data_IF_401945788954
#
_entry.id   IF_401945788954
#
_cell.length_a   1.000
_cell.length_b   1.000
_cell.length_c   1.000
_cell.angle_alpha   90.00
_cell.angle_beta   90.00
_cell.angle_gamma   90.00
#
_symmetry.space_group_name_H-M   'P 1'
#
loop_
_entity.id
_entity.type
_entity.pdbx_description
1 polymer ?
#
# COMPACT_ATOMS: atom_id res chain seq x y z
N UNK A 1 31.90 -6.34 -22.26
CA UNK A 1 30.37 -5.59 -20.73
C UNK A 1 29.62 -4.82 -21.39
N UNK A 2 28.64 -4.93 -21.17
CA UNK A 2 26.89 -4.25 -21.65
C UNK A 2 27.24 -2.96 -20.10
N UNK A 3 26.97 -1.88 -20.95
CA UNK A 3 27.28 -0.74 -20.13
C UNK A 3 25.99 -0.96 -19.51
N UNK A 4 26.40 -0.13 -18.21
CA UNK A 4 24.83 0.13 -17.18
C UNK A 4 24.32 1.51 -17.88
N UNK A 5 22.64 0.93 -17.52
CA UNK A 5 21.58 2.30 -17.67
C UNK A 5 21.74 3.46 -16.83
N UNK A 6 21.65 4.56 -16.91
CA UNK A 6 21.44 5.57 -16.55
C UNK A 6 21.28 5.41 -15.16
N UNK A 7 21.40 6.24 -13.84
CA UNK A 7 20.44 6.26 -12.97
C UNK A 7 18.94 7.05 -12.86
N UNK A 8 19.18 7.93 -14.02
CA UNK A 8 18.10 8.59 -14.64
C UNK A 8 17.05 7.88 -15.32
N UNK A 9 17.20 6.37 -15.78
CA UNK A 9 16.43 5.73 -16.93
C UNK A 9 15.95 4.27 -15.58
N UNK A 10 16.26 4.64 -14.02
CA UNK A 10 15.66 3.68 -12.97
C UNK A 10 14.22 3.70 -13.30
N UNK A 11 13.71 2.17 -13.35
CA UNK A 11 12.02 1.88 -12.79
C UNK A 11 11.65 2.31 -11.88
N UNK A 12 10.33 3.34 -11.81
CA UNK A 12 10.02 3.35 -10.20
C UNK A 12 9.84 1.72 -9.51
N UNK A 13 10.11 1.85 -8.50
CA UNK A 13 10.21 0.65 -7.32
C UNK A 13 9.29 1.33 -6.50
N UNK A 14 8.15 0.17 -6.27
CA UNK A 14 7.48 0.60 -4.82
C UNK A 14 7.80 -0.57 -4.00
N UNK A 15 7.90 -0.25 -2.65
CA UNK A 15 8.06 -1.43 -1.91
C UNK A 15 6.35 -1.09 -0.96
N UNK A 16 5.66 -1.90 -0.68
CA UNK A 16 5.09 -2.40 -0.28
C UNK A 16 5.23 -3.01 1.31
N UNK A 17 5.04 -3.02 2.35
CA UNK A 17 4.51 -3.55 3.63
C UNK A 17 2.89 -3.56 3.94
N UNK A 18 2.83 -4.88 3.69
CA UNK A 18 1.03 -5.14 4.31
C UNK A 18 1.15 -5.40 5.89
N UNK A 19 0.96 -4.64 6.57
CA UNK A 19 0.55 -5.61 8.64
C UNK A 19 -0.40 -5.37 9.00
N UNK A 20 -0.45 -6.12 9.85
CA UNK A 20 -1.63 -6.46 10.48
C UNK A 20 -1.77 -6.06 11.80
N UNK A 21 -0.71 -5.51 12.35
CA UNK A 21 -0.72 -4.50 13.20
C UNK A 21 -0.92 -2.81 13.18
N UNK A 22 -1.00 -1.62 14.10
CA UNK A 22 -0.67 -0.56 14.03
C UNK A 22 0.78 -0.24 14.25
N UNK A 23 1.62 0.23 13.84
CA UNK A 23 2.69 0.80 14.00
C UNK A 23 3.27 2.27 13.45
N UNK A 24 2.20 2.82 12.77
CA UNK A 24 2.53 4.07 12.22
C UNK A 24 1.44 4.89 13.14
N UNK A 25 1.91 6.38 13.73
CA UNK A 25 1.03 6.76 14.06
C UNK A 25 0.12 7.90 13.50
N UNK A 26 0.38 7.86 11.88
CA UNK A 26 -0.54 8.32 11.06
C UNK A 26 -2.57 7.44 11.38
N UNK A 27 -3.23 8.11 11.27
CA UNK A 27 -4.70 7.92 11.29
C UNK A 27 -4.96 6.94 10.73
N UNK A 28 -4.27 7.16 8.63
CA UNK A 28 -5.19 6.56 7.54
C UNK A 28 -4.45 5.11 7.64
N UNK A 29 -4.85 4.08 6.90
CA UNK A 29 -5.25 3.16 6.59
C UNK A 29 -3.47 2.66 5.81
N UNK A 30 -3.46 3.33 4.82
CA UNK A 30 -2.69 3.63 3.89
C UNK A 30 -1.89 5.04 3.99
N UNK A 31 -0.23 4.69 3.96
CA UNK A 31 0.86 6.06 4.07
C UNK A 31 1.65 5.81 3.10
N UNK A 32 1.71 6.86 2.19
CA UNK A 32 3.16 6.90 1.68
C UNK A 32 4.36 7.47 1.61
N UNK A 33 5.02 6.88 2.10
CA UNK A 33 6.38 7.78 1.97
C UNK A 33 7.45 7.97 0.82
N UNK A 34 8.60 9.00 1.52
CA UNK A 34 9.77 9.50 0.71
C UNK A 34 10.73 9.37 1.15
N UNK A 35 12.24 9.24 0.58
CA UNK A 35 13.05 9.39 1.09
C UNK A 35 13.70 11.05 0.39
N UNK A 36 13.91 11.39 2.15
CA UNK A 36 14.06 12.91 2.02
C UNK A 36 15.28 13.69 2.52
N UNK A 37 15.86 14.68 2.46
CA UNK A 37 16.87 15.42 3.03
C UNK A 37 16.72 15.90 4.45
N UNK A 38 17.31 14.98 5.63
CA UNK A 38 16.67 15.17 6.71
C UNK A 38 16.88 16.49 7.08
N UNK A 39 17.84 17.64 6.38
CA UNK A 39 18.07 19.34 7.06
C UNK A 39 17.10 20.22 6.23
N UNK A 40 17.15 20.15 4.30
CA UNK A 40 16.46 20.70 3.77
C UNK A 40 14.99 20.16 3.21
N UNK A 41 14.80 19.54 3.71
CA UNK A 41 13.24 18.31 3.47
C UNK A 41 13.34 17.98 2.09
N UNK A 42 14.68 18.17 1.00
CA UNK A 42 14.03 18.43 -0.63
C UNK A 42 14.14 16.57 -0.39
N UNK A 43 13.35 16.01 -1.10
CA UNK A 43 12.94 15.13 -1.80
C UNK A 43 14.08 14.31 -2.56
N UNK A 44 14.66 13.20 -2.15
CA UNK A 44 15.97 12.47 -2.76
C UNK A 44 15.59 12.13 -4.44
N UNK A 45 14.24 10.95 -4.47
CA UNK A 45 13.78 10.65 -5.27
C UNK A 45 12.62 10.02 -5.49
N UNK A 46 11.61 10.33 -6.09
CA UNK A 46 10.00 9.66 -6.46
C UNK A 46 10.14 8.59 -7.30
N UNK A 47 11.31 7.86 -7.56
CA UNK A 47 11.59 6.84 -8.39
C UNK A 47 11.45 5.09 -7.18
N UNK A 48 11.54 5.96 -6.11
CA UNK A 48 11.40 4.80 -4.63
C UNK A 48 10.36 5.23 -3.98
N UNK A 49 9.21 4.59 -3.66
CA UNK A 49 8.58 4.94 -2.45
C UNK A 49 8.14 3.56 -1.88
N UNK A 50 7.81 4.24 -0.88
CA UNK A 50 7.62 3.07 0.84
C UNK A 50 6.13 3.25 1.03
N UNK A 51 5.29 2.62 0.96
CA UNK A 51 4.36 2.10 0.87
C UNK A 51 3.75 0.88 2.08
N UNK A 52 2.69 1.86 3.24
CA UNK A 52 2.74 0.82 4.28
C UNK A 52 1.11 0.99 4.25
N UNK A 53 0.69 -0.23 4.44
CA UNK A 53 -1.00 -0.63 4.63
C UNK A 53 -0.55 -1.25 5.76
N UNK A 54 -2.31 -0.66 7.04
CA UNK A 54 -2.03 -1.25 8.14
C UNK A 54 -3.23 -2.16 8.18
N UNK A 55 -3.81 -2.95 7.86
CA UNK A 55 -4.87 -3.80 7.57
C UNK A 55 -5.78 -3.71 9.75
N UNK A 56 -4.90 -3.82 10.92
CA UNK A 56 -5.73 -3.46 11.57
C UNK A 56 -6.77 -2.06 12.12
N UNK A 57 -6.14 -1.06 10.80
CA UNK A 57 -6.96 0.24 10.65
C UNK A 57 -8.19 0.04 10.11
N UNK A 58 -8.77 -0.90 9.27
CA UNK A 58 -9.57 -1.49 7.85
C UNK A 58 -11.16 -1.57 9.26
N UNK A 59 -11.68 -0.13 8.72
CA UNK A 59 -13.14 -0.09 8.42
C UNK A 59 -14.25 -1.08 7.84
N UNK A 60 -14.48 -1.86 8.80
CA UNK A 60 -15.82 -3.10 8.95
C UNK A 60 -16.94 -2.41 8.49
N UNK A 61 -17.27 -1.41 9.32
CA UNK A 61 -18.63 -1.31 9.41
C UNK A 61 -19.00 -0.07 7.88
N UNK A 62 -17.90 0.13 7.43
CA UNK A 62 -18.12 0.67 6.10
C UNK A 62 -18.88 -0.04 5.24
N UNK A 63 -20.14 0.45 4.14
CA UNK A 63 -20.55 -0.60 3.29
C UNK A 63 -20.55 -0.90 1.86
N UNK A 64 -19.93 -2.45 1.59
CA UNK A 64 -19.11 -2.62 0.66
C UNK A 64 -19.66 -1.58 -0.56
N UNK A 65 -20.86 -1.55 -0.86
CA UNK A 65 -21.20 -0.90 -2.11
C UNK A 65 -20.14 0.95 -1.85
N UNK A 66 -20.09 1.51 -1.04
CA UNK A 66 -19.34 2.59 -0.68
C UNK A 66 -17.73 2.42 -0.70
N UNK A 67 -17.21 1.07 -0.51
CA UNK A 67 -15.79 0.68 -0.38
C UNK A 67 -15.32 1.11 -1.92
N UNK A 68 -14.16 1.86 -2.01
CA UNK A 68 -12.81 1.93 -2.91
C UNK A 68 -12.37 0.58 -3.30
N UNK A 69 -11.70 0.91 -4.94
CA UNK A 69 -11.31 -0.78 -4.97
C UNK A 69 -9.72 -1.21 -3.99
N UNK A 70 -9.13 0.23 -3.48
CA UNK A 70 -8.54 -0.59 -2.53
C UNK A 70 -9.02 -0.96 -1.57
N UNK A 71 -10.58 -0.56 -0.52
CA UNK A 71 -11.13 -1.10 0.11
C UNK A 71 -11.72 -2.37 -0.13
N UNK A 72 -11.61 -2.98 -1.05
CA UNK A 72 -12.14 -4.10 -1.99
C UNK A 72 -10.88 -5.51 -1.55
N UNK A 73 -9.98 -4.89 -2.06
CA UNK A 73 -8.73 -5.61 -2.01
C UNK A 73 -8.22 -6.13 -0.96
N UNK A 74 -8.52 -4.88 0.09
CA UNK A 74 -8.02 -4.89 1.62
C UNK A 74 -8.87 -5.41 2.55
N UNK A 75 -10.02 -5.74 2.14
CA UNK A 75 -11.23 -7.05 2.90
C UNK A 75 -10.87 -7.95 2.20
N UNK A 76 -10.03 -8.32 1.26
CA UNK A 76 -10.24 -9.61 0.53
C UNK A 76 -9.07 -10.40 1.34
N UNK A 77 -8.09 -9.32 1.64
CA UNK A 77 -6.50 -9.32 2.20
C UNK A 77 -6.80 -10.07 3.60
N UNK A 78 -7.58 -9.16 4.57
CA UNK A 78 -7.60 -9.02 5.77
C UNK A 78 -8.86 -10.52 6.10
N UNK A 79 -9.73 -10.88 5.22
CA UNK A 79 -11.22 -11.82 5.61
C UNK A 79 -10.74 -13.09 4.51
N UNK A 80 -9.78 -13.20 3.77
CA UNK A 80 -9.48 -14.14 2.77
C UNK A 80 -10.39 -15.45 3.43
N UNK A 81 -10.10 -15.71 4.89
CA UNK A 81 -10.27 -16.95 5.15
C UNK A 81 -11.87 -17.23 5.45
N UNK A 82 -12.41 -16.58 4.86
CA UNK A 82 -13.82 -16.31 4.95
C UNK A 82 -14.82 -16.87 3.31
N UNK A 83 -13.86 -17.08 2.77
CA UNK A 83 -14.23 -16.72 1.12
C UNK A 83 -13.49 -18.42 0.61
N UNK A 84 -14.63 -19.04 0.50
CA UNK A 84 -14.19 -20.43 0.02
C UNK A 84 -14.13 -20.84 -1.39
N UNK A 85 -14.90 -19.55 -2.34
CA UNK A 85 -14.81 -19.96 -3.92
C UNK A 85 -14.81 -17.78 -4.39
N UNK A 86 -14.46 -18.24 -5.99
CA UNK A 86 -14.22 -17.30 -6.43
C UNK A 86 -15.76 -16.33 -6.50
N UNK A 87 -16.75 -17.10 -6.62
CA UNK A 87 -18.17 -16.62 -6.57
C UNK A 87 -18.39 -15.80 -5.47
N UNK A 88 -18.25 -15.95 -4.30
CA UNK A 88 -18.90 -15.04 -3.11
C UNK A 88 -17.89 -13.85 -3.34
N UNK A 89 -16.64 -13.72 -3.57
CA UNK A 89 -15.87 -12.97 -4.15
C UNK A 89 -15.93 -11.76 -4.89
N UNK A 90 -17.32 -12.39 -5.95
CA UNK A 90 -17.82 -11.45 -6.83
C UNK A 90 -18.90 -10.32 -6.55
N UNK A 91 -19.33 -10.50 -4.93
CA UNK A 91 -20.16 -10.23 -4.58
C UNK A 91 -20.08 -8.47 -3.91
N UNK A 92 -18.71 -8.47 -3.39
CA UNK A 92 -18.04 -7.56 -2.87
C UNK A 92 -17.70 -6.28 -3.78
#
# INVERSE_FOLDING_TARGET
MLRGEKYTELNKTLCLWIMCETILPDPDIYNKYLIKHGKTNRVLTDLLEYHFVELSKFNGDKPARLRTKLEKWLHILKFGNYYQSIDELRSL
#
